data_IF_395977036976
#
_entry.id   IF_395977036976
#
_cell.length_a   1.000
_cell.length_b   1.000
_cell.length_c   1.000
_cell.angle_alpha   90.00
_cell.angle_beta   90.00
_cell.angle_gamma   90.00
#
_symmetry.space_group_name_H-M   'P 1'
#
loop_
_entity.id
_entity.type
_entity.pdbx_description
1 polymer ?
#
# COMPACT_ATOMS: atom_id res chain seq x y z
N UNK A 1 -7.95 -13.97 6.67
CA UNK A 1 -8.65 -14.23 5.75
C UNK A 1 -8.78 -12.88 5.25
N UNK A 2 -8.54 -11.39 5.92
CA UNK A 2 -8.31 -10.00 5.14
C UNK A 2 -6.76 -9.83 5.04
N UNK A 3 -6.08 -10.20 4.77
CA UNK A 3 -4.24 -9.74 4.61
C UNK A 3 -4.60 -8.61 3.72
N UNK A 4 -3.49 -7.80 4.29
CA UNK A 4 -3.24 -6.02 3.79
C UNK A 4 -1.69 -5.74 4.13
N UNK A 5 -0.97 -5.24 2.80
CA UNK A 5 0.35 -5.36 3.06
C UNK A 5 0.78 -3.90 2.47
N UNK A 6 1.46 -3.55 3.60
CA UNK A 6 1.99 -1.66 3.48
C UNK A 6 3.76 -1.86 3.11
N UNK A 7 3.77 -1.21 1.85
CA UNK A 7 5.05 -1.03 1.23
C UNK A 7 5.36 0.51 1.07
N UNK A 8 6.73 -0.01 1.77
CA UNK A 8 7.63 1.49 2.17
C UNK A 8 9.02 1.41 1.29
N UNK A 9 9.88 2.38 1.51
CA UNK A 9 10.89 2.75 0.40
C UNK A 9 12.26 1.31 0.84
N UNK A 10 12.10 0.68 1.86
CA UNK A 10 12.38 -0.48 1.55
C UNK A 10 12.73 -1.45 0.82
N UNK A 11 11.84 -1.47 0.22
CA UNK A 11 11.72 -2.54 -0.90
C UNK A 11 12.30 -1.70 -2.46
N UNK A 12 12.09 -0.60 -2.87
CA UNK A 12 12.67 0.21 -3.14
C UNK A 12 14.38 -0.33 -2.90
N UNK A 13 14.47 0.41 -2.06
CA UNK A 13 15.78 0.90 -1.72
C UNK A 13 16.90 -1.01 -1.23
N UNK A 14 16.18 -1.93 -1.34
CA UNK A 14 16.59 -3.44 -1.48
C UNK A 14 16.50 -3.87 -2.84
N UNK A 15 15.99 -3.54 -3.85
CA UNK A 15 15.37 -4.55 -4.81
C UNK A 15 14.92 -4.95 -5.21
N UNK A 16 13.41 -5.09 -4.76
CA UNK A 16 12.82 -6.09 -3.81
C UNK A 16 11.31 -6.10 -4.72
N UNK A 17 11.46 -5.32 -5.75
CA UNK A 17 9.63 -5.39 -6.25
C UNK A 17 9.52 -6.17 -7.13
N UNK A 18 10.29 -7.54 -7.38
CA UNK A 18 9.39 -8.30 -8.33
C UNK A 18 9.45 -9.76 -7.03
N UNK A 19 10.39 -9.91 -6.18
CA UNK A 19 9.69 -10.62 -4.98
C UNK A 19 8.63 -10.48 -4.41
N UNK A 20 8.40 -9.06 -3.96
CA UNK A 20 7.50 -8.26 -3.69
C UNK A 20 5.73 -8.50 -4.21
N UNK A 21 6.44 -8.47 -5.78
CA UNK A 21 5.15 -8.51 -6.97
C UNK A 21 4.52 -10.71 -6.57
N UNK A 22 5.71 -11.03 -6.79
CA UNK A 22 5.98 -12.40 -6.44
C UNK A 22 4.84 -13.28 -4.89
N UNK A 23 5.34 -12.28 -4.21
CA UNK A 23 4.87 -12.26 -2.34
C UNK A 23 2.99 -12.46 -2.80
N UNK A 24 2.85 -11.26 -3.28
CA UNK A 24 1.35 -10.44 -3.56
C UNK A 24 0.19 -11.25 -4.22
N UNK A 25 1.10 -11.82 -5.40
CA UNK A 25 0.39 -12.41 -6.54
C UNK A 25 -0.13 -13.88 -6.23
N UNK A 26 1.16 -14.56 -5.07
CA UNK A 26 1.23 -16.14 -4.66
C UNK A 26 -0.51 -15.85 -3.79
N UNK A 27 -0.78 -15.16 -2.75
CA UNK A 27 -1.49 -15.33 -2.03
C UNK A 27 -2.74 -14.21 -2.00
N UNK A 28 -2.63 -13.55 -3.27
CA UNK A 28 -4.17 -12.42 -3.92
C UNK A 28 -3.89 -11.66 -2.50
N UNK A 29 -2.85 -10.99 -2.12
CA UNK A 29 -3.13 -10.12 -0.70
C UNK A 29 -2.47 -8.42 -1.59
N UNK A 30 -3.59 -7.63 -1.58
CA UNK A 30 -3.30 -6.56 -1.85
C UNK A 30 -2.84 -5.23 -0.89
N UNK A 31 -2.27 -4.51 -1.59
CA UNK A 31 -1.13 -4.01 -1.27
C UNK A 31 -1.05 -1.69 -1.28
N UNK A 32 -0.87 -1.41 -0.35
CA UNK A 32 -0.88 0.19 -0.64
C UNK A 32 0.41 0.31 -0.18
N UNK A 33 1.10 1.35 -0.50
CA UNK A 33 2.09 2.37 -0.63
C UNK A 33 2.58 3.18 0.32
N UNK A 34 3.29 3.87 0.84
CA UNK A 34 4.23 4.68 1.16
C UNK A 34 4.04 6.06 0.44
N UNK A 35 4.38 6.76 0.58
CA UNK A 35 4.49 8.01 -0.73
C UNK A 35 6.39 7.58 -1.17
N UNK A 36 7.06 7.61 -0.42
CA UNK A 36 8.39 6.56 -0.55
C UNK A 36 8.34 5.17 -1.45
N UNK A 37 7.53 4.54 -0.85
CA UNK A 37 7.20 3.09 -1.63
C UNK A 37 6.41 3.15 -2.86
N UNK A 38 6.16 4.17 -3.57
CA UNK A 38 4.84 4.13 -4.32
C UNK A 38 5.81 3.33 -5.92
N UNK A 39 7.15 3.61 -5.82
CA UNK A 39 7.70 2.97 -7.51
C UNK A 39 7.58 1.55 -6.93
N UNK A 40 7.83 0.77 -5.82
CA UNK A 40 7.75 -0.44 -5.23
C UNK A 40 6.80 -1.67 -6.67
N UNK A 41 6.06 -0.83 -6.92
CA UNK A 41 4.56 -1.56 -7.70
C UNK A 41 4.34 -0.68 -8.69
N UNK A 42 4.18 -0.74 -9.79
CA UNK A 42 3.86 -0.51 -10.83
C UNK A 42 2.12 0.09 -11.11
N UNK A 43 1.52 1.36 -11.68
CA UNK A 43 0.10 1.62 -10.81
C UNK A 43 -0.82 0.99 -11.44
N UNK A 44 -0.42 -0.26 -12.72
CA UNK A 44 -1.69 -0.93 -13.29
C UNK A 44 -1.34 -2.11 -12.70
N UNK A 45 -0.63 -2.20 -11.69
CA UNK A 45 -0.15 -4.03 -11.23
C UNK A 45 -2.03 -4.08 -10.40
N UNK A 46 -2.70 -5.36 -10.78
CA UNK A 46 -4.32 -5.29 -9.68
C UNK A 46 -4.07 -5.74 -8.22
N UNK A 47 -3.35 -5.59 -8.13
CA UNK A 47 -2.88 -5.70 -6.02
C UNK A 47 -2.58 -4.32 -5.54
N UNK A 48 -2.13 -3.25 -6.58
CA UNK A 48 -1.62 -2.06 -6.14
C UNK A 48 -2.88 -1.53 -6.21
N UNK A 49 -3.34 -1.08 -4.66
CA UNK A 49 -4.56 -0.33 -4.60
C UNK A 49 -4.35 1.39 -3.70
N UNK A 50 -3.36 1.38 -4.01
CA UNK A 50 -2.97 3.16 -4.13
C UNK A 50 -2.20 3.50 -3.20
N UNK A 51 -1.78 4.50 -2.79
CA UNK A 51 -1.14 5.30 -1.25
C UNK A 51 -1.82 5.48 -0.38
N UNK A 52 -1.09 5.39 0.78
CA UNK A 52 -1.98 5.42 2.04
C UNK A 52 -1.20 6.46 2.77
N UNK A 53 -1.60 6.71 4.33
CA UNK A 53 -1.47 8.19 5.14
C UNK A 53 -2.07 9.19 4.50
N UNK A 54 -1.79 10.26 5.29
CA UNK A 54 -2.39 12.03 5.22
C UNK A 54 -3.03 12.16 4.24
N UNK A 55 -2.29 11.82 3.24
CA UNK A 55 -2.64 12.36 1.68
C UNK A 55 -2.85 10.72 0.82
N UNK A 56 -3.11 9.74 1.44
CA UNK A 56 -3.60 8.70 0.54
C UNK A 56 -4.91 8.22 0.20
N UNK A 57 -5.34 7.76 -0.32
CA UNK A 57 -6.08 7.11 -1.00
C UNK A 57 -6.95 6.51 0.17
N UNK A 58 -8.77 6.19 -0.49
CA UNK A 58 -9.68 5.89 0.41
C UNK A 58 -9.77 4.81 1.14
N UNK A 59 -9.08 4.07 0.16
CA UNK A 59 -9.24 2.14 0.04
C UNK A 59 -8.28 2.13 1.16
N UNK A 60 -7.17 2.15 0.86
CA UNK A 60 -6.17 1.83 1.45
C UNK A 60 -5.99 2.26 2.90
N UNK A 61 -6.48 3.73 3.06
CA UNK A 61 -6.24 3.82 4.87
C UNK A 61 -7.75 3.08 5.45
N UNK A 62 -8.91 3.18 4.78
CA UNK A 62 -10.00 2.16 5.50
C UNK A 62 -9.81 0.92 5.52
N UNK A 63 -9.09 0.11 4.53
CA UNK A 63 -8.65 -0.81 4.59
C UNK A 63 -7.59 -1.43 5.86
N UNK A 64 -6.78 -0.54 5.93
CA UNK A 64 -5.86 -0.88 7.23
C UNK A 64 -6.57 -0.82 8.26
N UNK A 65 -7.65 -0.28 8.82
CA UNK A 65 -8.47 -0.55 10.00
C UNK A 65 -9.62 -1.54 9.61
N UNK A 66 -9.47 -2.55 8.63
CA UNK A 66 -10.58 -3.46 8.22
C UNK A 66 -9.70 -4.93 8.48
N UNK A 67 -8.56 -5.00 8.06
CA UNK A 67 -7.95 -6.21 7.95
C UNK A 67 -7.44 -6.87 8.95
N UNK A 68 -6.94 -8.29 9.01
CA UNK A 68 -7.30 -9.08 10.05
C UNK A 68 -5.54 -9.25 10.30
N UNK A 69 -4.72 -8.71 9.15
CA UNK A 69 -3.28 -9.18 9.29
C UNK A 69 -2.80 -8.09 8.34
N UNK A 70 -2.08 -7.27 9.02
CA UNK A 70 -1.05 -6.28 8.69
C UNK A 70 0.21 -6.60 7.96
N UNK A 71 0.85 -6.75 7.24
CA UNK A 71 2.07 -6.84 6.48
C UNK A 71 2.77 -5.56 5.69
N UNK A 72 3.51 -5.06 6.84
CA UNK A 72 4.33 -3.80 6.78
C UNK A 72 6.48 -4.48 6.45
N UNK A 73 6.03 -3.77 5.35
CA UNK A 73 7.43 -3.95 4.49
C UNK A 73 8.11 -2.85 4.08
N UNK A 74 9.41 -2.81 4.60
CA UNK A 74 10.72 -1.74 4.49
C UNK A 74 9.78 -0.47 4.86
N UNK A 75 8.89 -0.25 6.10
CA UNK A 75 8.55 0.83 6.47
C UNK A 75 8.47 1.00 8.35
N UNK A 76 8.18 2.66 8.48
CA UNK A 76 8.62 2.50 9.62
C UNK A 76 7.48 3.17 10.61
N UNK A 77 6.39 2.99 10.27
CA UNK A 77 5.26 3.67 10.64
C UNK A 77 5.20 4.56 11.48
N UNK A 78 5.77 5.73 10.06
CA UNK A 78 5.43 7.16 11.03
C UNK A 78 4.17 7.81 10.75
N UNK A 79 4.06 9.11 11.77
CA UNK A 79 2.82 9.48 12.13
C UNK A 79 1.98 9.99 10.91
N UNK A 80 3.11 10.21 9.67
CA UNK A 80 1.86 10.58 8.28
C UNK A 80 1.29 9.32 7.87
N UNK A 81 1.67 8.15 8.32
CA UNK A 81 0.97 6.72 8.23
C UNK A 81 -0.19 6.44 8.91
N UNK A 82 0.51 6.64 10.02
CA UNK A 82 -0.46 6.23 11.18
C UNK A 82 -1.42 6.89 11.58
N UNK A 83 -0.91 8.56 11.70
CA UNK A 83 -2.61 8.76 12.19
C UNK A 83 -2.21 8.88 14.11
N UNK A 84 -2.84 8.98 14.84
CA UNK A 84 -3.92 8.30 16.01
C UNK A 84 -3.34 7.12 15.97
N UNK A 85 -2.50 6.43 16.53
CA UNK A 85 -1.71 5.12 17.15
C UNK A 85 -2.40 4.89 18.00
N UNK A 86 -3.17 4.84 18.79
CA UNK A 86 -4.76 4.27 20.09
C UNK A 86 -5.76 4.11 18.95
N UNK A 87 -6.08 4.16 17.66
CA UNK A 87 -7.15 3.86 16.72
C UNK A 87 -6.04 2.64 15.86
N UNK A 88 -5.17 3.18 15.31
CA UNK A 88 -4.36 2.40 14.04
C UNK A 88 -4.21 1.27 14.53
N UNK A 89 -5.34 0.46 13.41
CA UNK A 89 -5.00 -1.39 13.15
C UNK A 89 -4.54 -2.35 14.09
N UNK A 90 -5.94 -1.49 15.50
CA UNK A 90 -5.93 -2.24 16.85
C UNK A 90 -6.60 -3.79 16.76
N UNK A 91 -7.22 -4.26 15.38
CA UNK A 91 -8.13 -5.04 15.32
C UNK A 91 -6.98 -6.11 14.47
N UNK A 92 -5.91 -6.26 13.81
CA UNK A 92 -4.90 -6.72 12.86
C UNK A 92 -3.87 -7.18 13.74
N UNK A 93 -3.28 -8.42 13.15
CA UNK A 93 -2.25 -9.05 13.31
C UNK A 93 -0.98 -8.48 13.10
N UNK A 94 -0.10 -8.41 13.47
CA UNK A 94 1.01 -7.05 12.81
C UNK A 94 2.38 -8.29 12.72
N UNK A 95 2.65 -8.04 11.04
CA UNK A 95 4.07 -8.35 10.66
C UNK A 95 4.66 -7.79 10.38
N UNK A 96 5.82 -7.05 10.96
CA UNK A 96 6.76 -6.02 10.44
C UNK A 96 8.21 -6.49 10.13
N UNK A 97 8.49 -6.34 8.49
CA UNK A 97 9.72 -6.51 8.22
C UNK A 97 10.29 -5.70 7.70
N UNK A 98 11.80 -5.66 8.33
CA UNK A 98 12.89 -4.50 8.34
C UNK A 98 14.40 -5.04 8.46
N UNK A 99 14.85 -4.08 7.89
CA UNK A 99 16.66 -4.32 7.80
C UNK A 99 17.17 -3.77 9.24
N UNK A 100 15.81 -2.73 9.77
CA UNK A 100 16.81 -1.88 10.78
C UNK A 100 15.79 -2.64 12.03
N UNK A 101 16.55 -2.98 12.87
CA UNK A 101 15.64 -3.43 13.83
C UNK A 101 15.16 -2.79 14.70
N UNK A 102 16.11 -1.22 15.04
CA UNK A 102 15.47 -0.31 15.96
C UNK A 102 14.39 0.16 15.51
N UNK A 103 13.91 0.28 13.98
CA UNK A 103 12.26 0.38 13.95
C UNK A 103 11.15 -0.71 13.84
N UNK A 104 11.41 -1.88 13.76
CA UNK A 104 10.53 -2.72 14.33
C UNK A 104 9.96 -2.93 15.35
N UNK A 105 8.68 -2.35 15.51
CA UNK A 105 7.63 -2.45 16.43
C UNK A 105 8.09 -1.27 17.64
N UNK A 106 8.78 -0.28 16.92
CA UNK A 106 8.75 1.03 17.68
C UNK A 106 7.93 2.00 17.68
N UNK A 107 7.28 2.14 16.92
CA UNK A 107 5.28 2.98 16.77
C UNK A 107 4.58 2.31 16.99
N UNK A 108 4.24 1.18 16.51
CA UNK A 108 3.04 0.35 16.60
C UNK A 108 3.78 -1.02 16.90
N UNK A 109 3.06 -1.64 18.12
CA UNK A 109 3.40 -2.91 18.49
C UNK A 109 3.17 -3.78 17.29
N UNK A 110 4.27 -4.89 17.56
CA UNK A 110 4.16 -6.37 15.98
C UNK A 110 3.86 -7.23 16.76
N UNK A 111 3.26 -8.25 16.30
CA UNK A 111 3.15 -9.71 16.60
C UNK A 111 4.24 -10.64 16.51
N UNK A 112 4.65 -10.48 15.00
CA UNK A 112 5.82 -11.04 14.55
C UNK A 112 6.84 -10.17 13.82
N UNK A 113 8.15 -10.24 14.57
CA UNK A 113 9.12 -9.34 13.69
C UNK A 113 10.18 -10.20 12.75
N UNK A 114 10.37 -9.86 11.42
CA UNK A 114 11.02 -9.95 10.63
C UNK A 114 12.28 -9.32 10.47
N UNK A 115 13.31 -9.47 10.90
CA UNK A 115 14.43 -8.80 10.74
C UNK A 115 15.14 -9.56 9.25
N UNK A 116 15.45 -8.52 8.47
CA UNK A 116 16.03 -9.07 7.23
C UNK A 116 16.38 -7.64 5.92
N UNK A 117 17.05 -8.05 4.75
CA UNK A 117 16.44 -7.54 3.55
C UNK A 117 15.62 -8.01 3.23
N UNK A 118 14.61 -7.53 2.51
CA UNK A 118 13.74 -7.44 1.58
C UNK A 118 13.43 -8.69 0.54
N UNK A 119 14.95 -8.39 -0.09
CA UNK A 119 15.27 -9.30 -1.41
C UNK A 119 15.68 -10.79 -0.97
N UNK A 120 15.97 -10.79 0.04
CA UNK A 120 16.26 -12.18 0.64
C UNK A 120 14.88 -12.69 1.37
N UNK A 121 14.19 -11.68 2.25
CA UNK A 121 12.97 -12.18 3.64
C UNK A 121 11.93 -12.70 2.71
N UNK A 122 11.28 -11.62 1.58
CA UNK A 122 10.25 -12.20 0.98
C UNK A 122 10.21 -13.59 0.32
N UNK A 123 11.21 -13.89 -0.65
CA UNK A 123 11.11 -14.81 -1.20
C UNK A 123 11.25 -16.10 -0.14
N UNK A 124 11.42 -16.46 0.84
CA UNK A 124 11.90 -17.27 2.47
C UNK A 124 10.12 -17.41 2.38
N UNK A 125 9.91 -16.16 2.99
CA UNK A 125 8.27 -16.53 3.42
C UNK A 125 7.31 -16.87 2.13
N UNK A 126 7.45 -16.20 0.91
CA UNK A 126 6.84 -16.83 -0.30
C UNK A 126 6.80 -18.67 -0.51
N UNK A 127 7.98 -19.03 -0.17
CA UNK A 127 8.01 -20.43 -0.58
C UNK A 127 7.31 -21.11 0.79
N UNK A 128 6.37 -20.74 1.82
CA UNK A 128 6.11 -20.79 2.75
C UNK A 128 4.63 -21.11 2.67
N UNK A 129 4.27 -20.31 2.18
CA UNK A 129 3.27 -19.88 1.64
C UNK A 129 2.34 -20.63 0.48
N UNK A 130 0.78 -21.21 0.86
CA UNK A 130 -0.18 -21.57 -0.21
C UNK A 130 -0.40 -20.89 -1.15
N UNK A 131 -1.27 -21.23 -2.27
CA UNK A 131 -1.98 -19.95 -2.94
C UNK A 131 -3.38 -19.90 -2.32
N UNK A 132 -3.71 -19.16 -2.32
CA UNK A 132 -4.70 -18.24 -2.26
C UNK A 132 -5.36 -17.82 -3.24
N UNK A 133 -6.78 -17.59 -3.09
CA UNK A 133 -7.25 -16.16 -3.76
C UNK A 133 -8.15 -15.69 -3.19
N UNK A 134 -8.42 -14.39 -3.29
CA UNK A 134 -9.06 -13.56 -2.27
C UNK A 134 -10.02 -12.07 -3.11
N UNK A 135 -10.76 -12.52 -3.80
CA UNK A 135 -11.76 -12.05 -4.94
C UNK A 135 -12.24 -10.72 -4.18
N UNK A 136 -13.36 -11.43 -3.37
CA UNK A 136 -14.31 -10.58 -2.49
C UNK A 136 -13.71 -9.57 -1.42
N UNK A 137 -12.48 -9.86 -0.93
CA UNK A 137 -11.39 -8.58 -0.11
C UNK A 137 -10.99 -7.75 -1.03
N UNK A 138 -10.34 -8.19 -2.52
CA UNK A 138 -9.79 -7.08 -3.20
C UNK A 138 -11.20 -6.54 -3.61
N UNK A 139 -12.23 -6.92 -3.90
CA UNK A 139 -13.18 -6.17 -4.46
C UNK A 139 -14.05 -4.67 -3.48
N UNK A 140 -13.62 -5.56 -2.23
CA UNK A 140 -14.07 -4.53 -1.28
C UNK A 140 -12.93 -2.99 -1.40
N UNK A 141 -11.76 -3.24 -1.82
CA UNK A 141 -10.59 -1.99 -2.26
C UNK A 141 -11.22 -1.25 -3.76
N UNK A 142 -11.54 -2.14 -4.30
CA UNK A 142 -12.32 -1.71 -5.53
C UNK A 142 -13.33 -0.70 -5.50
N UNK A 143 -14.28 -1.43 -4.98
CA UNK A 143 -15.70 -0.39 -4.33
C UNK A 143 -15.26 0.97 -3.76
N UNK A 144 -14.10 0.94 -2.56
CA UNK A 144 -13.64 2.45 -1.90
C UNK A 144 -13.12 3.20 -3.17
N UNK A 145 -12.08 2.53 -4.47
CA UNK A 145 -11.74 3.18 -4.75
C UNK A 145 -12.64 4.19 -6.04
N UNK A 146 -13.77 3.09 -6.61
CA UNK A 146 -14.90 3.61 -7.21
C UNK A 146 -15.41 4.57 -6.65
N UNK A 147 -15.83 4.50 -4.57
CA UNK A 147 -16.76 5.72 -4.66
C UNK A 147 -15.89 7.40 -4.42
N UNK A 148 -14.45 6.73 -4.15
CA UNK A 148 -13.23 7.62 -4.06
C UNK A 148 -13.24 8.71 -5.26
N UNK A 149 -13.60 7.92 -6.61
CA UNK A 149 -13.37 8.55 -7.88
C UNK A 149 -14.46 9.05 -8.05
N UNK A 150 -15.44 9.08 -7.81
CA UNK A 150 -16.73 9.59 -8.79
C UNK A 150 -17.48 10.76 -7.49
N UNK A 151 -16.81 10.38 -6.16
CA UNK A 151 -16.99 11.23 -4.76
C UNK A 151 -15.91 12.48 -5.18
N UNK A 152 -14.56 12.32 -5.70
CA UNK A 152 -13.81 13.58 -5.44
C UNK A 152 -12.72 13.24 -6.48
N UNK A 153 -12.10 12.73 -7.22
CA UNK A 153 -10.88 12.40 -8.29
C UNK A 153 -11.72 12.87 -9.69
N UNK A 154 -12.75 12.11 -10.19
CA UNK A 154 -13.71 12.93 -11.44
C UNK A 154 -13.45 14.58 -11.64
N UNK A 155 -13.90 14.88 -10.15
CA UNK A 155 -14.32 16.64 -10.25
C UNK A 155 -13.06 17.28 -9.97
N UNK A 156 -11.76 16.49 -9.96
CA UNK A 156 -10.48 17.23 -9.94
C UNK A 156 -9.61 17.15 -11.05
N UNK A 157 -9.92 15.98 -11.37
CA UNK A 157 -9.14 15.86 -13.53
C UNK A 157 -9.93 16.12 -14.12
N UNK A 158 -11.46 16.29 -13.94
CA UNK A 158 -12.02 16.57 -15.36
C UNK A 158 -13.23 17.70 -14.49
N UNK A 159 -12.63 18.68 -14.50
CA UNK A 159 -13.82 19.88 -13.93
C UNK A 159 -14.33 20.14 -14.90
N UNK A 160 -15.73 20.43 -15.12
CA UNK A 160 -16.63 21.38 -16.28
C UNK A 160 -16.48 22.83 -16.02
N UNK A 161 -16.77 23.51 -14.65
CA UNK A 161 -16.81 25.03 -14.63
C UNK A 161 -15.79 25.30 -13.36
N UNK A 162 -15.51 26.66 -13.62
CA UNK A 162 -14.88 26.92 -12.20
C UNK A 162 -13.34 27.28 -12.68
N UNK A 163 -12.63 27.58 -11.84
CA UNK A 163 -11.17 27.91 -12.12
C UNK A 163 -10.05 26.61 -12.11
N UNK A 164 -8.92 27.13 -12.65
CA UNK A 164 -8.21 25.80 -13.19
C UNK A 164 -8.06 24.51 -12.19
N UNK A 165 -7.70 23.64 -12.10
CA UNK A 165 -7.81 22.75 -10.58
C UNK A 165 -5.97 21.88 -10.42
N UNK A 166 -5.29 21.43 -9.61
CA UNK A 166 -4.28 20.90 -9.63
C UNK A 166 -4.09 19.87 -10.61
N UNK A 167 -5.53 18.90 -10.49
CA UNK A 167 -5.46 17.75 -10.88
C UNK A 167 -5.74 17.70 -12.61
N UNK A 168 -6.39 18.73 -12.92
CA UNK A 168 -6.57 18.80 -14.09
C UNK A 168 -5.11 19.14 -15.17
N UNK A 169 -4.36 20.00 -14.04
CA UNK A 169 -3.04 20.28 -14.91
C UNK A 169 -1.96 19.65 -14.81
N UNK A 170 -1.59 18.10 -13.89
CA UNK A 170 -1.02 17.53 -13.51
C UNK A 170 -1.29 16.20 -14.89
N UNK A 171 -2.82 16.34 -14.79
CA UNK A 171 -3.30 14.98 -15.88
C UNK A 171 -3.11 15.60 -17.62
N UNK A 172 -3.54 16.94 -17.76
CA UNK A 172 -3.15 17.26 -19.16
C UNK A 172 -1.32 17.74 -19.15
N UNK A 173 -1.11 17.28 -18.41
CA UNK A 173 0.88 17.54 -18.03
C UNK A 173 1.42 16.32 -18.79
N UNK A 174 0.72 14.99 -18.01
CA UNK A 174 0.72 13.69 -18.52
C UNK A 174 0.32 13.02 -19.71
N UNK A 175 -0.52 13.78 -20.18
CA UNK A 175 -1.12 13.49 -21.40
C UNK A 175 -0.34 13.93 -22.65
N UNK A 176 0.56 15.04 -22.11
CA UNK A 176 0.98 16.12 -23.17
C UNK A 176 2.12 14.85 -24.33
N UNK A 177 2.33 14.95 -25.23
CA UNK A 177 3.13 14.55 -26.59
C UNK A 177 4.56 14.52 -25.58
N UNK A 178 5.54 13.41 -25.64
CA UNK A 178 6.76 13.61 -25.18
C UNK A 178 6.94 13.24 -23.91
N UNK A 179 6.44 13.03 -22.94
CA UNK A 179 6.23 12.58 -21.16
C UNK A 179 6.62 11.27 -21.27
N UNK A 180 6.51 10.62 -22.44
CA UNK A 180 7.06 9.04 -21.84
C UNK A 180 8.27 9.07 -21.30
#
# INVERSE_FOLDING_TARGET
>A
EKPFCLVGQGVVLGGAEEELKAFLQKNDIPAGSTVLGLSALPTDFPLNKGMLGMHGNVGPNRKTNECDVLIAIGMRFDDRVTGDLKTYAKQAKIIHLDIDNSEIGKNVAVDVKVLGNAKHTIPMITALLEERKRPEWNAEFDRDAKEEYDKVIEKELYPTEGQLKMGEVVRKDSEAPGND
#
